data_IF_217680329688
#
_entry.id   IF_217680329688
#
_cell.length_a   1.000
_cell.length_b   1.000
_cell.length_c   1.000
_cell.angle_alpha   90.00
_cell.angle_beta   90.00
_cell.angle_gamma   90.00
#
_symmetry.space_group_name_H-M   'P 1'
#
loop_
_entity.id
_entity.type
_entity.pdbx_description
1 polymer ?
#
# COMPACT_ATOMS: atom_id res chain seq x y z
N UNK A 1 -12.14 8.19 -23.51
CA UNK A 1 -10.34 8.30 -23.04
C UNK A 1 -10.56 7.08 -21.45
N UNK A 2 -9.84 6.63 -21.72
CA UNK A 2 -9.64 5.24 -20.33
C UNK A 2 -9.31 5.73 -19.60
N UNK A 3 -8.27 6.40 -18.73
CA UNK A 3 -7.64 6.81 -17.51
C UNK A 3 -8.94 7.81 -17.08
N UNK A 4 -9.68 8.62 -17.65
CA UNK A 4 -10.76 9.33 -16.89
C UNK A 4 -11.89 8.63 -16.44
N UNK A 5 -11.96 6.99 -17.59
CA UNK A 5 -13.42 6.45 -17.69
C UNK A 5 -12.96 5.28 -16.08
N UNK A 6 -11.90 4.99 -16.10
CA UNK A 6 -11.62 4.45 -14.34
C UNK A 6 -11.52 5.17 -13.35
N UNK A 7 -10.87 6.20 -13.73
CA UNK A 7 -10.76 7.24 -12.18
C UNK A 7 -11.79 7.86 -11.98
N UNK A 8 -13.22 8.00 -12.65
CA UNK A 8 -14.14 8.64 -12.33
C UNK A 8 -15.24 7.55 -11.69
N UNK A 9 -15.28 6.30 -12.22
CA UNK A 9 -16.17 4.96 -12.11
C UNK A 9 -15.28 4.60 -10.82
N UNK A 10 -14.13 4.47 -10.23
CA UNK A 10 -13.52 4.14 -8.96
C UNK A 10 -13.79 5.45 -8.46
N UNK A 11 -13.91 6.53 -8.72
CA UNK A 11 -13.94 7.22 -6.99
C UNK A 11 -15.47 7.20 -6.64
N UNK A 12 -16.42 6.23 -7.20
CA UNK A 12 -17.78 5.57 -6.36
C UNK A 12 -17.64 4.34 -6.65
N UNK A 13 -17.05 3.40 -6.20
CA UNK A 13 -16.80 2.40 -5.52
C UNK A 13 -16.66 2.71 -3.77
N UNK A 14 -17.93 1.46 -3.22
CA UNK A 14 -18.13 1.41 -2.27
C UNK A 14 -16.67 0.60 -1.84
N UNK A 15 -16.21 0.57 -0.93
CA UNK A 15 -15.80 -0.70 0.07
C UNK A 15 -14.18 -1.42 -1.45
N UNK A 16 -13.35 -0.35 -1.85
CA UNK A 16 -12.83 -1.06 -3.21
C UNK A 16 -11.58 -1.95 -2.49
N UNK A 17 -11.66 -3.10 -2.85
CA UNK A 17 -11.00 -3.87 -2.79
C UNK A 17 -10.24 -4.48 -4.00
N UNK A 18 -9.03 -4.79 -3.94
CA UNK A 18 -7.85 -5.31 -4.87
C UNK A 18 -8.69 -5.55 -6.28
N UNK A 19 -9.60 -6.93 -5.64
CA UNK A 19 -10.55 -7.84 -6.71
C UNK A 19 -11.64 -6.77 -7.41
N UNK A 20 -12.05 -5.79 -6.13
CA UNK A 20 -13.32 -5.24 -7.05
C UNK A 20 -12.56 -4.01 -8.20
N UNK A 21 -11.48 -3.47 -8.17
CA UNK A 21 -10.91 -2.59 -8.60
C UNK A 21 -10.52 -3.32 -9.97
N UNK A 22 -9.82 -4.35 -9.88
CA UNK A 22 -9.43 -4.95 -11.00
C UNK A 22 -10.17 -5.33 -12.00
N UNK A 23 -11.68 -5.38 -11.52
CA UNK A 23 -12.83 -5.87 -11.79
C UNK A 23 -13.41 -4.74 -12.72
N UNK A 24 -13.68 -3.37 -11.88
CA UNK A 24 -14.22 -2.73 -12.49
C UNK A 24 -13.28 -2.05 -13.91
N UNK A 25 -11.73 -2.01 -13.31
CA UNK A 25 -10.90 -1.77 -14.38
C UNK A 25 -10.75 -2.59 -15.93
N UNK A 26 -11.23 -4.04 -15.83
CA UNK A 26 -11.19 -4.87 -16.73
C UNK A 26 -12.82 -4.46 -17.68
N UNK A 27 -13.80 -4.45 -16.73
CA UNK A 27 -14.94 -3.84 -17.50
C UNK A 27 -15.04 -2.78 -18.66
N UNK A 28 -14.02 -1.94 -17.38
CA UNK A 28 -14.06 -0.24 -18.38
C UNK A 28 -13.35 -0.46 -20.13
N UNK A 29 -11.99 -1.32 -19.68
CA UNK A 29 -11.06 -1.45 -21.02
C UNK A 29 -11.81 -2.41 -21.74
N UNK A 30 -12.79 -3.37 -21.39
CA UNK A 30 -13.32 -4.57 -22.32
C UNK A 30 -14.58 -3.31 -22.90
N UNK A 31 -15.22 -2.70 -22.48
CA UNK A 31 -16.31 -1.68 -23.40
C UNK A 31 -15.98 -0.98 -24.12
N UNK A 32 -14.56 -0.53 -23.52
CA UNK A 32 -13.98 0.91 -25.14
C UNK A 32 -13.22 -0.31 -26.12
N UNK A 33 -13.16 -1.72 -25.83
CA UNK A 33 -12.66 -2.52 -26.82
C UNK A 33 -13.71 -2.68 -27.47
N UNK A 34 -14.81 -3.30 -26.97
CA UNK A 34 -16.23 -3.61 -28.11
C UNK A 34 -16.85 -2.41 -28.51
N UNK A 35 -16.61 -0.91 -27.83
CA UNK A 35 -16.94 -0.16 -28.33
C UNK A 35 -16.27 0.18 -30.05
N UNK A 36 -15.14 -0.17 -30.39
CA UNK A 36 -14.46 -0.01 -31.19
C UNK A 36 -13.48 1.25 -31.09
N UNK A 37 -13.63 1.67 -29.94
CA UNK A 37 -12.42 3.03 -29.63
C UNK A 37 -11.08 2.89 -29.26
N UNK A 38 -10.96 1.87 -29.69
CA UNK A 38 -9.30 1.16 -29.76
C UNK A 38 -9.07 1.02 -31.20
N UNK A 39 -9.66 0.99 -31.87
CA UNK A 39 -9.44 0.34 -33.50
C UNK A 39 -8.29 0.51 -34.62
N UNK A 40 -8.08 2.19 -33.94
CA UNK A 40 -7.30 3.36 -34.24
C UNK A 40 -5.70 3.49 -33.80
N UNK A 41 -5.80 2.29 -32.51
CA UNK A 41 -4.92 2.00 -31.69
C UNK A 41 -3.91 0.63 -32.04
N UNK A 42 -2.52 0.66 -32.26
CA UNK A 42 -1.65 -0.47 -32.41
C UNK A 42 -1.52 -1.32 -30.96
N UNK A 43 -2.46 -1.47 -30.45
CA UNK A 43 -2.41 -2.07 -29.15
C UNK A 43 -3.08 -3.13 -29.31
N UNK A 44 -1.80 -4.16 -28.73
CA UNK A 44 -1.99 -5.80 -28.28
C UNK A 44 -3.16 -6.12 -27.33
N UNK A 45 -3.38 -7.74 -27.36
CA UNK A 45 -4.11 -7.92 -25.72
C UNK A 45 -3.62 -7.69 -24.86
N UNK A 46 -2.10 -8.22 -24.84
CA UNK A 46 -0.70 -8.22 -23.78
C UNK A 46 -1.03 -6.71 -23.64
N UNK A 47 -0.79 -5.33 -24.21
CA UNK A 47 -0.95 -4.29 -23.59
C UNK A 47 -2.16 -4.23 -22.73
N UNK A 48 -3.35 -4.23 -23.84
CA UNK A 48 -4.62 -3.98 -22.76
C UNK A 48 -4.49 -4.63 -20.98
N UNK A 49 -3.95 -5.44 -20.96
CA UNK A 49 -3.54 -6.40 -19.64
C UNK A 49 -3.15 -6.00 -19.21
N UNK A 50 -1.34 -5.29 -19.64
CA UNK A 50 -0.58 -4.52 -18.80
C UNK A 50 -1.45 -2.65 -18.30
N UNK A 51 -2.07 -2.65 -19.33
CA UNK A 51 -2.95 -1.55 -18.78
C UNK A 51 -3.77 -1.83 -17.21
N UNK A 52 -4.74 -2.74 -17.55
CA UNK A 52 -5.59 -3.22 -16.82
C UNK A 52 -4.53 -3.18 -15.46
N UNK A 53 -3.54 -4.16 -14.93
CA UNK A 53 -2.50 -4.35 -13.81
C UNK A 53 -1.95 -3.15 -13.92
N UNK A 54 -1.51 -2.06 -14.22
CA UNK A 54 -1.25 -0.99 -14.17
C UNK A 54 -1.92 0.06 -13.14
N UNK A 55 -3.04 0.22 -13.68
CA UNK A 55 -4.81 1.10 -13.64
C UNK A 55 -4.39 0.67 -12.31
N UNK A 56 -5.17 -0.60 -12.12
CA UNK A 56 -5.15 -1.69 -10.59
C UNK A 56 -4.46 -1.09 -9.92
N UNK A 57 -2.97 -1.30 -10.08
CA UNK A 57 -2.22 -1.51 -9.17
C UNK A 57 -2.44 0.52 -8.35
N UNK A 58 -2.49 0.93 -9.33
CA UNK A 58 -2.49 2.80 -8.76
C UNK A 58 -3.51 3.01 -8.09
N UNK A 59 -4.88 2.56 -8.45
CA UNK A 59 -5.60 2.58 -8.02
C UNK A 59 -5.52 1.83 -6.54
N UNK A 60 -5.62 0.71 -5.84
CA UNK A 60 -5.36 0.42 -5.08
C UNK A 60 -4.01 0.96 -4.25
N UNK A 61 -3.19 1.76 -4.56
CA UNK A 61 -2.47 2.36 -3.72
C UNK A 61 -2.88 4.35 -3.39
N UNK A 62 -4.39 4.23 -4.24
CA UNK A 62 -4.39 5.42 -4.09
C UNK A 62 -5.97 5.35 -2.67
N UNK A 63 -6.68 4.10 -2.62
CA UNK A 63 -7.29 3.92 -1.87
C UNK A 63 -7.18 2.66 -0.40
N UNK A 64 -5.97 2.65 -0.31
CA UNK A 64 -5.50 2.21 0.89
C UNK A 64 -4.05 3.28 1.32
N UNK A 65 -4.29 4.44 1.38
CA UNK A 65 -3.59 5.42 1.95
C UNK A 65 -2.04 4.97 3.05
N UNK A 66 -1.20 5.04 3.03
CA UNK A 66 0.20 4.44 3.70
C UNK A 66 0.00 4.41 5.18
N UNK A 67 -0.31 3.25 5.63
CA UNK A 67 -0.25 2.29 6.70
C UNK A 67 0.17 3.09 7.74
N UNK A 68 -0.85 3.87 8.62
CA UNK A 68 -0.51 4.10 9.95
C UNK A 68 0.49 2.91 10.63
N UNK A 69 1.90 3.52 11.52
CA UNK A 69 2.51 2.13 11.63
C UNK A 69 1.61 1.82 13.11
N UNK A 70 1.40 0.39 12.95
CA UNK A 70 0.92 0.20 14.26
C UNK A 70 1.39 0.40 15.69
N UNK A 71 0.73 1.09 16.07
CA UNK A 71 0.82 1.33 17.49
C UNK A 71 1.24 0.65 18.27
N UNK A 72 0.76 -0.51 18.40
CA UNK A 72 0.73 -1.63 19.12
C UNK A 72 2.35 -2.20 18.70
N UNK A 73 2.75 -2.18 17.96
CA UNK A 73 4.40 -2.48 17.77
C UNK A 73 5.52 -1.40 19.00
N UNK A 74 5.09 -0.29 18.65
CA UNK A 74 5.84 0.83 19.51
C UNK A 74 5.52 0.46 21.17
N UNK A 75 4.05 0.14 21.49
CA UNK A 75 3.64 -0.25 22.87
C UNK A 75 4.30 -1.40 23.22
N UNK A 76 4.42 -2.66 22.44
CA UNK A 76 5.22 -4.00 23.07
C UNK A 76 6.75 -3.87 22.93
N UNK A 77 7.20 -2.94 22.40
CA UNK A 77 8.85 -2.69 22.36
C UNK A 77 8.68 -1.60 24.11
N UNK A 78 7.93 -1.05 24.13
CA UNK A 78 7.81 0.21 25.78
C UNK A 78 7.54 -0.89 26.93
N UNK A 79 6.83 -2.25 26.52
CA UNK A 79 6.35 -3.04 27.61
C UNK A 79 7.48 -3.82 27.82
N UNK A 80 8.31 -4.50 26.61
CA UNK A 80 9.43 -5.04 27.23
C UNK A 80 10.66 -4.00 27.52
N UNK A 81 10.91 -2.96 27.63
CA UNK A 81 11.28 -2.23 28.45
C UNK A 81 11.46 -1.82 29.53
N UNK A 82 10.29 -1.92 29.84
CA UNK A 82 9.38 -1.74 31.52
C UNK A 82 10.18 -3.06 31.95
N UNK A 83 9.72 -4.44 31.64
CA UNK A 83 9.82 -5.55 32.50
C UNK A 83 11.50 -6.38 32.02
N UNK A 84 12.40 -5.37 32.71
CA UNK A 84 13.46 -6.19 33.12
C UNK A 84 14.93 -6.24 31.78
N UNK A 85 15.92 -5.34 31.91
CA UNK A 85 16.79 -5.58 31.79
C UNK A 85 17.82 -5.00 32.63
N UNK A 86 18.36 -6.28 33.94
CA UNK A 86 19.25 -5.51 34.92
C UNK A 86 19.84 -4.43 34.73
N UNK A 87 20.19 -3.81 35.97
CA UNK A 87 21.07 -2.15 35.94
C UNK A 87 22.87 -3.41 35.80
N UNK A 88 23.22 -2.86 34.48
CA UNK A 88 24.26 -3.25 34.38
C UNK A 88 25.09 -2.48 35.93
N UNK A 89 26.05 -3.23 36.87
CA UNK A 89 26.96 -2.98 37.58
C UNK A 89 28.08 -2.27 36.80
N UNK A 90 28.17 -1.15 36.87
CA UNK A 90 29.33 -0.42 37.10
C UNK A 90 30.47 -0.97 38.17
N UNK A 91 31.54 -1.14 37.33
CA UNK A 91 32.74 -1.44 38.56
C UNK A 91 33.14 -0.61 38.25
N UNK A 92 33.34 0.03 40.01
CA UNK A 92 34.68 0.44 40.40
C UNK A 92 34.82 1.40 40.83
N UNK A 93 35.11 2.13 42.74
CA UNK A 93 35.93 3.15 42.72
C UNK A 93 36.63 2.84 44.12
N UNK A 94 37.75 2.44 44.51
CA UNK A 94 38.17 2.01 45.59
C UNK A 94 37.93 3.00 46.22
N UNK A 95 38.02 2.28 47.52
CA UNK A 95 38.08 3.91 48.66
C UNK A 95 39.76 4.17 49.07
N UNK A 96 39.70 5.64 48.86
CA UNK A 96 40.79 6.51 48.47
C UNK A 96 41.29 6.45 50.71
N UNK A 97 42.11 5.78 50.83
CA UNK A 97 42.74 5.69 52.00
C UNK A 97 43.89 6.92 52.57
N UNK A 98 43.50 7.82 53.17
CA UNK A 98 44.69 8.89 53.28
C UNK A 98 44.28 9.79 54.27
N UNK A 99 45.06 10.48 55.58
CA UNK A 99 46.68 10.42 55.10
C UNK A 99 47.46 9.05 55.99
#
# INVERSE_FOLDING_TARGET
MLADGVEAAARSVQNPTPERIRELVRRIVHERLEDGQLDECDLTFRDLERITQVFTRLLVSMFHPRLEYPEASLEAHRRRRQRGVGAIPVPGRRPRVGP
#
